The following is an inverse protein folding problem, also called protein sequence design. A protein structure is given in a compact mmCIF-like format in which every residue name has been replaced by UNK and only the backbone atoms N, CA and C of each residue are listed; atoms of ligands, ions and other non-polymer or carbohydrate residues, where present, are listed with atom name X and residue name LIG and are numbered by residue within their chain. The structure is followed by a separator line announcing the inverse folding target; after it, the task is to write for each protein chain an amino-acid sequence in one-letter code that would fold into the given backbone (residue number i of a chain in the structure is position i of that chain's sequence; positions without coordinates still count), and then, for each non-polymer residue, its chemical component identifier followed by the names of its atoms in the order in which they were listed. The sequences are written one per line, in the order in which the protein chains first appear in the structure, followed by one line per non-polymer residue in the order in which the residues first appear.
data_IF_199391779305
#
_entry.id   IF_199391779305
#
_cell.length_a   1.000
_cell.length_b   1.000
_cell.length_c   1.000
_cell.angle_alpha   90.00
_cell.angle_beta   90.00
_cell.angle_gamma   90.00
#
_symmetry.space_group_name_H-M   'P 1'
#
loop_
_entity.id
_entity.type
_entity.pdbx_description
1 polymer ?
#
# COMPACT_ATOMS: atom_id res chain seq x y z
N UNK A 1 -0.84 -6.76 18.68
CA UNK A 1 0.20 -7.43 17.54
C UNK A 1 0.01 -7.57 16.30
N UNK A 2 0.66 -6.97 15.36
CA UNK A 2 0.42 -7.41 14.41
C UNK A 2 1.30 -9.01 13.64
N UNK A 3 0.35 -10.50 13.37
CA UNK A 3 0.97 -11.33 12.63
C UNK A 3 1.95 -10.89 11.55
N UNK A 4 1.73 -9.65 10.55
CA UNK A 4 1.77 -9.63 9.36
C UNK A 4 1.74 -8.09 9.10
N UNK A 5 2.58 -7.48 8.65
CA UNK A 5 2.99 -6.00 8.21
C UNK A 5 3.37 -5.80 6.46
N UNK A 6 2.98 -4.99 5.85
CA UNK A 6 3.02 -4.84 4.39
C UNK A 6 2.29 -3.15 4.05
N UNK A 7 3.47 -3.22 3.09
CA UNK A 7 3.57 -1.58 2.51
C UNK A 7 3.41 -2.06 1.02
N UNK A 8 1.80 -1.42 0.22
CA UNK A 8 2.04 -1.70 -1.07
C UNK A 8 1.98 -0.06 -1.73
N UNK A 9 3.09 0.10 -2.64
CA UNK A 9 3.10 0.93 -3.49
C UNK A 9 2.34 0.95 -4.93
N UNK A 10 1.25 1.76 -5.14
CA UNK A 10 0.24 2.12 -5.93
C UNK A 10 0.70 2.93 -6.81
N UNK A 11 0.63 3.07 -8.70
CA UNK A 11 0.56 3.73 -8.93
C UNK A 11 -0.27 5.53 -8.87
N UNK A 12 -1.52 4.97 -8.69
CA UNK A 12 -2.37 6.00 -8.54
C UNK A 12 -3.64 5.80 -7.28
N UNK A 13 -4.47 7.12 -7.36
CA UNK A 13 -5.81 6.86 -6.58
C UNK A 13 -6.76 5.70 -6.72
N UNK A 14 -6.68 5.02 -8.20
CA UNK A 14 -7.53 4.21 -8.31
C UNK A 14 -7.20 2.69 -8.40
N UNK A 15 -6.10 2.57 -8.07
CA UNK A 15 -5.83 1.45 -7.64
C UNK A 15 -5.48 1.04 -6.29
N UNK A 16 -5.41 2.39 -5.52
CA UNK A 16 -5.33 2.33 -3.87
C UNK A 16 -6.69 2.13 -3.95
N UNK A 17 -7.74 2.65 -4.29
CA UNK A 17 -8.83 2.19 -4.43
C UNK A 17 -8.82 0.71 -4.27
N UNK A 18 -8.69 -0.18 -5.33
CA UNK A 18 -8.85 -1.20 -5.60
C UNK A 18 -7.96 -2.22 -4.65
N UNK A 19 -7.33 -1.96 -4.29
CA UNK A 19 -6.09 -2.42 -3.49
C UNK A 19 -7.14 -3.00 -1.49
N UNK A 20 -7.44 -1.55 -1.72
CA UNK A 20 -8.62 -1.19 -0.73
C UNK A 20 -9.67 -1.72 -0.24
N UNK A 21 -10.45 -2.08 -1.38
CA UNK A 21 -11.48 -2.74 -1.61
C UNK A 21 -11.22 -4.44 -1.53
N UNK A 22 -10.36 -4.94 -2.01
CA UNK A 22 -9.78 -6.27 -2.49
C UNK A 22 -9.63 -7.05 -1.03
N UNK A 23 -8.72 -6.06 -0.29
CA UNK A 23 -8.20 -6.14 1.03
C UNK A 23 -9.59 -6.14 1.96
N UNK A 24 -10.50 -5.50 1.97
CA UNK A 24 -11.30 -5.48 2.52
C UNK A 24 -12.78 -6.84 2.18
N UNK A 25 -12.73 -7.28 1.48
CA UNK A 25 -13.24 -8.11 1.18
C UNK A 25 -12.96 -9.37 0.99
N UNK A 26 -11.31 -9.98 0.95
CA UNK A 26 -10.78 -10.70 1.25
C UNK A 26 -10.57 -10.91 2.87
N UNK A 27 -10.96 -10.13 3.95
CA UNK A 27 -10.93 -10.49 5.26
C UNK A 27 -12.30 -9.83 5.58
N UNK A 28 -13.14 -10.30 4.74
CA UNK A 28 -14.89 -9.95 5.67
C UNK A 28 -14.94 -8.97 5.85
N UNK A 29 -14.40 -7.66 5.67
CA UNK A 29 -14.83 -6.43 6.34
C UNK A 29 -14.31 -6.95 8.09
N UNK A 30 -13.78 -7.69 8.46
CA UNK A 30 -13.06 -7.85 9.90
C UNK A 30 -12.29 -6.89 10.53
N UNK A 31 -11.96 -5.96 11.06
CA UNK A 31 -11.43 -4.80 11.53
C UNK A 31 -10.13 -5.76 12.87
N UNK A 32 -10.60 -6.88 13.17
CA UNK A 32 -9.66 -7.39 14.22
C UNK A 32 -8.48 -7.90 13.41
N UNK A 33 -8.54 -8.48 12.13
CA UNK A 33 -8.46 -9.03 11.67
C UNK A 33 -7.66 -8.22 10.32
N UNK A 34 -7.84 -7.57 10.00
CA UNK A 34 -7.34 -6.11 8.68
C UNK A 34 -7.55 -4.84 9.39
N UNK A 35 -6.05 -4.30 9.70
CA UNK A 35 -6.45 -3.45 9.57
C UNK A 35 -5.18 -2.42 8.48
N UNK A 36 -5.13 -1.06 7.92
CA UNK A 36 -4.74 -0.17 6.48
C UNK A 36 -4.78 1.24 6.68
N UNK A 37 -3.97 1.72 6.84
CA UNK A 37 -4.12 3.32 6.21
C UNK A 37 -3.37 3.55 4.53
N UNK A 38 -4.08 4.33 4.26
CA UNK A 38 -3.81 4.69 2.92
C UNK A 38 -3.11 6.20 3.01
N UNK A 39 -1.97 6.26 2.47
CA UNK A 39 -0.64 7.44 2.25
C UNK A 39 -1.17 8.12 1.10
N UNK A 40 -1.03 9.57 0.75
CA UNK A 40 -0.53 9.99 -0.74
C UNK A 40 0.96 10.27 -0.78
N UNK A 41 1.97 10.18 -1.67
CA UNK A 41 2.88 10.94 -1.50
C UNK A 41 2.88 11.99 -2.74
N UNK A 42 3.44 12.93 -1.58
CA UNK A 42 3.02 14.51 -2.54
C UNK A 42 4.69 15.35 -2.31
N UNK A 43 5.12 15.01 -3.13
CA UNK A 43 6.79 16.60 -3.00
C UNK A 43 7.32 15.62 -1.48
N UNK A 44 7.52 14.66 -1.81
CA UNK A 44 8.11 13.98 -0.78
C UNK A 44 7.69 13.98 0.87
N UNK A 45 6.40 14.06 0.81
CA UNK A 45 5.15 14.42 2.14
C UNK A 45 4.03 13.33 1.89
N UNK A 46 4.07 13.16 3.18
CA UNK A 46 2.66 12.03 3.11
C UNK A 46 1.82 12.19 3.73
N UNK A 47 0.67 12.00 2.87
CA UNK A 47 -0.74 12.50 3.20
C UNK A 47 -1.33 11.70 3.64
N UNK A 48 -2.29 10.93 4.73
CA UNK A 48 -3.08 10.12 4.96
C UNK A 48 -4.33 10.10 3.88
N UNK A 49 -4.70 9.24 2.97
CA UNK A 49 -6.14 9.75 2.93
C UNK A 49 -7.00 9.30 3.68
N UNK A 50 -8.25 9.84 3.31
CA UNK A 50 -9.39 9.48 4.62
C UNK A 50 -10.10 8.70 4.89
N UNK A 51 -9.86 7.13 4.31
CA UNK A 51 -10.01 5.75 4.98
C UNK A 51 -9.30 5.10 5.39
N UNK A 52 -9.35 5.32 6.93
CA UNK A 52 -8.53 4.13 8.00
C UNK A 52 -9.47 3.09 7.87
N UNK A 53 -8.85 1.61 7.72
CA UNK A 53 -9.87 0.85 8.45
C UNK A 53 -9.02 0.11 9.46
N UNK A 54 -9.49 -0.45 10.20
CA UNK A 54 -9.22 -1.53 11.62
C UNK A 54 -8.19 -0.52 12.57
N UNK A 55 -7.38 -1.00 12.76
CA UNK A 55 -6.71 -0.35 13.67
C UNK A 55 -5.38 -1.23 13.42
N UNK A 56 -3.89 -0.41 13.96
CA UNK A 56 -2.33 -0.54 13.73
C UNK A 56 -2.18 -2.02 14.33
N UNK A 57 -2.93 -2.54 15.35
CA UNK A 57 -2.77 -3.75 15.91
C UNK A 57 -4.08 -4.73 15.93
N UNK A 58 -4.46 -4.31 14.45
CA UNK A 58 -5.19 -5.51 13.61
C UNK A 58 -4.32 -6.85 13.37
N UNK A 59 -4.37 -7.79 13.30
CA UNK A 59 -3.13 -8.82 12.97
C UNK A 59 -2.86 -8.92 11.41
N UNK A 60 -3.34 -8.47 10.88
CA UNK A 60 -3.17 -8.02 9.26
C UNK A 60 -2.96 -6.28 9.26
N UNK A 61 -1.91 -5.42 8.64
CA UNK A 61 -1.83 -4.23 9.14
C UNK A 61 -0.85 -4.05 7.51
N UNK A 62 -2.04 -3.24 6.63
CA UNK A 62 -1.33 -2.35 5.52
C UNK A 62 -1.16 -1.42 5.43
N UNK A 63 0.28 -0.69 4.68
CA UNK A 63 0.06 1.12 4.42
C UNK A 63 -0.05 0.36 2.70
N UNK A 64 -1.12 1.42 2.43
CA UNK A 64 -1.37 1.61 0.77
C UNK A 64 -1.02 2.77 0.46
N UNK A 65 0.41 3.29 -0.28
CA UNK A 65 1.03 4.21 -0.73
C UNK A 65 0.93 4.55 -2.13
N UNK A 66 -0.01 5.47 -2.30
CA UNK A 66 -0.22 6.08 -4.08
C UNK A 66 1.24 7.24 -4.25
N UNK A 67 2.25 6.91 -4.85
CA UNK A 67 3.01 7.11 -5.71
C UNK A 67 2.80 8.25 -6.45
N UNK A 68 1.97 8.25 -7.61
CA UNK A 68 1.32 9.69 -8.22
C UNK A 68 1.52 9.02 -9.78
N UNK A 69 2.73 8.29 -9.85
CA UNK A 69 2.74 7.51 -11.02
C UNK A 69 3.31 6.47 -11.21
N UNK A 70 3.18 5.21 -12.47
CA UNK A 70 4.12 4.15 -12.20
C UNK A 70 5.52 4.29 -12.19
N UNK A 71 6.41 5.36 -12.94
CA UNK A 71 7.19 5.73 -12.92
C UNK A 71 7.98 5.89 -11.39
N UNK A 72 7.36 6.04 -10.53
CA UNK A 72 7.79 6.60 -9.01
C UNK A 72 7.66 5.39 -8.50
N UNK A 73 6.83 4.54 -8.78
CA UNK A 73 6.75 3.25 -7.82
C UNK A 73 7.89 1.95 -7.69
N UNK A 74 8.88 2.06 -8.51
CA UNK A 74 10.31 1.24 -7.96
C UNK A 74 11.15 1.87 -7.73
N UNK A 75 11.19 3.19 -7.27
CA UNK A 75 11.88 4.36 -7.23
C UNK A 75 11.67 4.76 -5.53
N UNK A 76 10.45 4.90 -5.26
CA UNK A 76 10.25 4.99 -3.63
C UNK A 76 9.90 3.65 -3.07
N UNK A 77 9.57 2.58 -3.71
CA UNK A 77 10.16 1.45 -3.26
C UNK A 77 11.58 1.03 -2.65
N UNK A 78 12.16 1.81 -3.41
CA UNK A 78 13.68 1.31 -3.66
C UNK A 78 14.41 2.10 -1.57
N UNK A 79 13.58 3.45 -2.21
CA UNK A 79 14.18 4.79 -1.50
C UNK A 79 13.48 4.09 -0.13
N UNK A 80 12.47 3.59 0.08
CA UNK A 80 11.69 3.19 1.37
C UNK A 80 11.74 1.86 1.88
N UNK A 81 12.50 1.02 1.02
CA UNK A 81 12.47 -0.53 1.23
C UNK A 81 13.41 -0.88 2.70
N UNK A 82 14.20 -0.39 3.21
CA UNK A 82 15.03 -0.51 3.99
C UNK A 82 14.64 -0.19 5.37
N UNK A 83 14.14 1.32 5.75
CA UNK A 83 12.85 1.55 7.08
C UNK A 83 12.48 0.27 7.07
N UNK A 84 11.17 0.45 6.02
CA UNK A 84 10.15 -0.57 5.68
C UNK A 84 10.38 -1.48 6.49
N UNK A 85 11.60 -2.28 5.97
CA UNK A 85 11.44 -3.89 6.57
C UNK A 85 12.34 -3.91 8.03
N UNK A 86 13.46 -3.05 8.28
CA UNK A 86 13.46 -2.54 9.44
C UNK A 86 12.58 -1.99 10.52
N UNK A 87 11.09 -1.80 10.74
CA UNK A 87 10.06 -1.86 11.00
C UNK A 87 9.39 -2.65 11.11
N UNK A 88 9.95 -3.86 10.44
CA UNK A 88 8.96 -5.32 10.31
C UNK A 88 8.04 -5.39 9.09
N UNK A 89 7.76 -4.48 7.66
CA UNK A 89 7.11 -4.75 6.87
C UNK A 89 7.65 -5.28 5.73
N UNK A 90 7.04 -5.95 5.28
CA UNK A 90 7.00 -6.54 3.47
C UNK A 90 6.74 -5.58 2.62
N UNK A 91 7.83 -5.46 1.75
CA UNK A 91 7.01 -4.44 0.73
C UNK A 91 6.82 -5.16 -0.65
N UNK A 92 5.44 -4.35 -1.36
CA UNK A 92 5.05 -4.72 -2.76
C UNK A 92 4.57 -3.64 -3.80
N UNK A 93 5.04 -3.62 -5.29
CA UNK A 93 4.96 -2.52 -6.12
C UNK A 93 3.91 -3.23 -6.95
N UNK A 94 2.79 -2.52 -6.99
CA UNK A 94 1.94 -2.63 -8.33
C UNK A 94 2.08 -1.23 -9.18
N UNK A 95 2.38 -2.26 -10.43
CA UNK A 95 2.25 -0.75 -11.72
C UNK A 95 1.10 -1.70 -12.62
N UNK A 96 0.65 -0.83 -13.04
CA UNK A 96 0.09 -0.53 -14.37
C UNK A 96 0.73 -1.20 -15.89
N UNK A 97 0.25 -2.66 -16.03
CA UNK A 97 0.47 -2.95 -16.92
C UNK A 97 0.33 -2.94 -18.44
N UNK A 98 -0.60 -1.95 -18.65
CA UNK A 98 -0.82 -1.32 -19.96
C UNK A 98 -0.02 0.20 -20.12
N UNK A 99 0.40 0.65 -19.18
CA UNK A 99 0.98 1.70 -19.43
C UNK A 99 2.86 1.55 -19.98
N UNK A 100 2.97 -0.03 -20.07
CA UNK A 100 4.05 -0.33 -20.46
C UNK A 100 3.66 -1.03 -21.63
N UNK A 101 4.41 -1.70 -22.98
CA UNK A 101 4.55 -1.90 -24.11
C UNK A 101 5.03 -3.70 -23.11
N UNK A 102 4.03 -4.34 -23.10
CA UNK A 102 3.84 -5.53 -22.52
C UNK A 102 4.14 -6.37 -24.07
N UNK A 103 5.72 -7.18 -23.66
CA UNK A 103 5.99 -8.34 -24.71
C UNK A 103 5.64 -9.03 -24.16
N UNK A 104 4.92 -10.45 -23.91
CA UNK A 104 4.78 -11.68 -23.75
C UNK A 104 5.88 -12.54 -24.11
#
# INVERSE_FOLDING_TARGET
MNKYKQTVFVEGLAEQIFVRHLLEAWFEYDGTQLGFSCLTLHKEQHAVAPYPFGSKDSCCYYQIINVGNDAKVVGEMLRMSQNLHENGYSVLGLRDMYSQEYVA
#
